data_IF_622913294435
#
_entry.id   IF_622913294435
#
_cell.length_a   1.000
_cell.length_b   1.000
_cell.length_c   1.000
_cell.angle_alpha   90.00
_cell.angle_beta   90.00
_cell.angle_gamma   90.00
#
_symmetry.space_group_name_H-M   'P 1'
#
loop_
_entity.id
_entity.type
_entity.pdbx_description
1 polymer ?
#
# COMPACT_ATOMS: atom_id res chain seq x y z
N UNK A 1 -4.48 -15.18 -2.15
CA UNK A 1 -5.16 -14.43 -0.84
C UNK A 1 -5.89 -15.25 0.55
N UNK A 2 -5.52 -14.71 1.01
CA UNK A 2 -6.42 -15.70 2.54
C UNK A 2 -7.98 -14.41 2.84
N UNK A 3 -8.13 -13.89 1.97
CA UNK A 3 -9.10 -12.53 2.62
C UNK A 3 -10.45 -13.50 2.10
N UNK A 4 -11.17 -13.74 3.18
CA UNK A 4 -12.72 -14.31 2.90
C UNK A 4 -13.66 -13.20 2.73
N UNK A 5 -13.51 -12.07 2.53
CA UNK A 5 -14.83 -11.25 1.89
C UNK A 5 -13.45 -9.99 1.33
N UNK A 6 -14.00 -9.10 0.39
CA UNK A 6 -13.24 -8.17 -0.37
C UNK A 6 -12.50 -8.80 -1.29
N UNK A 7 -12.47 -10.18 -1.88
CA UNK A 7 -11.47 -10.68 -2.81
C UNK A 7 -12.38 -9.83 -4.46
N UNK A 8 -11.54 -9.75 -5.39
CA UNK A 8 -12.15 -9.89 -6.54
C UNK A 8 -12.61 -10.95 -7.33
N UNK A 9 -13.71 -11.27 -7.88
CA UNK A 9 -14.82 -11.71 -8.68
C UNK A 9 -14.40 -11.57 -10.71
N UNK A 10 -14.28 -12.04 -11.05
CA UNK A 10 -14.21 -12.05 -12.45
C UNK A 10 -13.68 -12.95 -13.21
N UNK A 11 -12.58 -12.59 -14.14
CA UNK A 11 -11.76 -13.15 -15.13
C UNK A 11 -10.68 -12.50 -15.30
N UNK A 12 -9.82 -12.91 -15.79
CA UNK A 12 -8.28 -12.49 -16.10
C UNK A 12 -7.57 -13.38 -17.12
N UNK A 13 -6.74 -12.46 -18.47
CA UNK A 13 -6.55 -13.27 -19.51
C UNK A 13 -4.58 -12.87 -19.48
N UNK A 14 -3.71 -13.80 -19.56
CA UNK A 14 -2.30 -13.40 -20.07
C UNK A 14 -1.87 -14.08 -21.50
N UNK A 15 -1.79 -13.05 -22.50
CA UNK A 15 -1.33 -13.10 -23.69
C UNK A 15 0.34 -12.71 -23.88
N UNK A 16 1.12 -13.97 -24.79
CA UNK A 16 2.39 -13.23 -24.74
C UNK A 16 2.40 -13.04 -26.33
N UNK A 17 2.91 -11.38 -25.69
CA UNK A 17 2.97 -10.87 -27.55
C UNK A 17 4.57 -11.05 -28.27
N UNK A 18 5.52 -11.24 -27.41
CA UNK A 18 6.43 -11.87 -28.22
C UNK A 18 7.59 -12.36 -26.90
N UNK A 19 8.54 -12.54 -27.06
CA UNK A 19 9.85 -13.38 -26.72
C UNK A 19 9.81 -12.94 -25.01
N UNK A 20 9.78 -11.52 -24.59
CA UNK A 20 9.61 -10.50 -23.78
C UNK A 20 8.92 -10.07 -23.43
N UNK A 21 7.25 -9.78 -23.97
CA UNK A 21 6.59 -9.28 -23.66
C UNK A 21 4.95 -10.16 -23.30
N UNK A 22 4.63 -9.56 -22.47
CA UNK A 22 3.16 -10.26 -21.97
C UNK A 22 2.60 -9.34 -21.50
N UNK A 23 1.09 -9.41 -22.15
CA UNK A 23 -0.29 -8.32 -21.83
C UNK A 23 -1.14 -9.06 -21.42
N UNK A 24 -1.07 -8.80 -20.09
CA UNK A 24 -2.63 -9.25 -19.03
C UNK A 24 -3.43 -8.18 -18.90
N UNK A 25 -5.10 -9.07 -19.05
CA UNK A 25 -6.06 -8.26 -18.98
C UNK A 25 -6.77 -8.71 -17.78
N UNK A 26 -7.59 -8.05 -17.42
CA UNK A 26 -9.03 -8.66 -16.33
C UNK A 26 -9.79 -7.72 -16.05
N UNK A 27 -10.87 -7.81 -16.10
CA UNK A 27 -12.15 -7.80 -15.38
C UNK A 27 -12.99 -8.20 -13.94
N UNK A 28 -13.37 -7.52 -13.80
CA UNK A 28 -14.49 -7.98 -12.28
C UNK A 28 -15.36 -7.26 -11.93
N UNK A 29 -16.32 -8.33 -11.83
CA UNK A 29 -17.68 -7.65 -11.42
C UNK A 29 -18.15 -8.51 -10.30
N UNK A 30 -18.42 -7.38 -8.80
CA UNK A 30 -18.56 -7.96 -7.63
C UNK A 30 -19.89 -6.85 -6.92
N UNK A 31 -20.62 -7.40 -5.95
CA UNK A 31 -21.11 -7.00 -5.41
C UNK A 31 -20.45 -6.73 -3.64
N UNK A 32 -20.56 -5.80 -3.59
CA UNK A 32 -19.81 -4.78 -1.64
C UNK A 32 -21.05 -4.69 -0.88
N UNK A 33 -20.30 -4.70 0.13
CA UNK A 33 -20.83 -3.99 1.76
C UNK A 33 -20.70 -2.66 1.63
N UNK A 34 -21.21 -1.58 2.02
CA UNK A 34 -21.57 -0.76 2.10
C UNK A 34 -22.50 0.26 2.57
N UNK A 35 -22.40 1.47 3.58
CA UNK A 35 -23.56 2.15 4.05
C UNK A 35 -23.70 2.96 2.78
N UNK A 36 -24.85 2.67 2.53
CA UNK A 36 -25.64 3.68 1.00
C UNK A 36 -26.72 4.61 1.85
N UNK A 37 -27.18 5.53 1.56
CA UNK A 37 -27.50 6.89 1.83
C UNK A 37 -28.44 7.28 0.07
N UNK A 38 -29.66 6.94 0.56
CA UNK A 38 -30.23 7.30 -0.98
C UNK A 38 -29.53 7.01 -2.39
N UNK A 39 -28.50 8.23 -2.40
CA UNK A 39 -27.92 8.36 -4.22
C UNK A 39 -26.42 8.11 -4.16
N UNK A 40 -26.13 8.27 -2.71
CA UNK A 40 -24.48 8.77 -2.23
C UNK A 40 -24.04 7.14 -1.38
N UNK A 41 -22.79 6.27 -1.61
CA UNK A 41 -22.08 5.42 -0.94
C UNK A 41 -21.00 6.45 0.19
N UNK A 42 -21.45 6.60 1.29
CA UNK A 42 -20.62 6.74 2.63
C UNK A 42 -19.58 6.48 2.79
N UNK A 43 -19.87 4.97 2.69
CA UNK A 43 -18.38 3.76 3.34
C UNK A 43 -18.40 3.14 2.72
N UNK A 44 -17.29 2.18 2.38
CA UNK A 44 -17.22 1.04 1.78
C UNK A 44 -17.04 -0.22 3.23
N UNK A 45 -17.42 -0.99 3.66
CA UNK A 45 -17.29 -2.02 4.45
C UNK A 45 -16.23 -3.17 4.09
N UNK A 46 -15.13 -3.76 4.50
CA UNK A 46 -14.13 -4.22 4.15
C UNK A 46 -13.86 -5.20 5.38
N UNK A 47 -14.79 -5.79 5.88
CA UNK A 47 -14.59 -6.35 7.21
C UNK A 47 -15.47 -7.99 6.68
N UNK A 48 -16.40 -7.80 5.97
CA UNK A 48 -17.43 -9.09 5.71
C UNK A 48 -18.48 -10.11 7.01
N UNK A 49 -18.83 -8.93 7.87
CA UNK A 49 -19.40 -9.25 9.36
C UNK A 49 -20.71 -8.95 8.77
N UNK A 50 -21.49 -9.91 9.05
CA UNK A 50 -22.79 -10.56 9.54
C UNK A 50 -23.50 -10.89 10.24
N UNK A 51 -23.48 -10.75 11.57
CA UNK A 51 -23.20 -10.97 12.59
C UNK A 51 -24.90 -10.65 13.05
N UNK A 52 -24.81 -9.46 13.05
CA UNK A 52 -26.21 -8.65 13.78
C UNK A 52 -26.95 -7.70 12.74
N UNK A 53 -28.64 -7.74 13.00
CA UNK A 53 -29.60 -7.12 11.72
C UNK A 53 -28.84 -5.56 10.97
N UNK A 54 -28.08 -4.78 11.67
CA UNK A 54 -27.83 -3.86 11.15
C UNK A 54 -26.22 -4.12 10.27
N UNK A 55 -25.74 -5.15 10.30
CA UNK A 55 -24.91 -5.79 9.39
C UNK A 55 -25.43 -6.27 8.30
N UNK A 56 -26.40 -6.44 8.29
CA UNK A 56 -27.21 -7.66 7.34
C UNK A 56 -27.87 -6.60 6.26
N UNK A 57 -28.51 -5.05 6.86
CA UNK A 57 -28.72 -4.53 5.93
C UNK A 57 -27.65 -3.67 5.14
N UNK A 58 -26.53 -3.34 5.31
CA UNK A 58 -25.46 -3.21 4.63
C UNK A 58 -24.65 -4.24 3.69
N UNK A 59 -25.30 -5.70 3.84
CA UNK A 59 -24.55 -6.49 2.75
C UNK A 59 -25.38 -5.91 1.30
N UNK A 60 -24.36 -6.29 0.01
CA UNK A 60 -24.75 -5.77 -1.01
C UNK A 60 -25.04 -4.81 -1.26
N UNK A 61 -25.59 -3.87 -0.60
CA UNK A 61 -25.61 -2.48 -1.59
C UNK A 61 -25.52 -1.86 -2.06
N UNK A 62 -24.37 -2.01 -2.98
CA UNK A 62 -23.46 -1.34 -3.68
C UNK A 62 -22.71 -2.56 -4.73
N UNK A 63 -22.69 -2.18 -6.03
CA UNK A 63 -21.87 -3.27 -7.50
C UNK A 63 -20.71 -2.39 -7.66
N UNK A 64 -19.68 -2.41 -7.79
CA UNK A 64 -18.50 -2.62 -8.24
C UNK A 64 -18.05 -2.87 -9.43
N UNK A 65 -17.28 -2.53 -10.23
CA UNK A 65 -16.83 -2.81 -12.00
C UNK A 65 -15.22 -2.55 -11.81
N UNK A 66 -14.73 -3.33 -12.20
CA UNK A 66 -13.02 -3.20 -12.14
C UNK A 66 -12.33 -4.06 -13.38
N UNK A 67 -11.83 -2.74 -14.77
CA UNK A 67 -11.06 -3.54 -15.41
C UNK A 67 -9.78 -3.01 -15.78
N UNK A 68 -8.66 -3.63 -15.94
CA UNK A 68 -7.63 -3.51 -16.27
C UNK A 68 -6.53 -4.18 -17.06
N UNK A 69 -5.55 -3.41 -17.42
CA UNK A 69 -4.57 -4.13 -18.37
C UNK A 69 -3.40 -3.50 -17.74
N UNK A 70 -1.97 -4.98 -18.32
CA UNK A 70 -0.78 -4.66 -17.47
C UNK A 70 0.24 -5.16 -18.70
N UNK A 71 1.34 -4.25 -19.09
CA UNK A 71 2.10 -4.28 -20.21
C UNK A 71 2.86 -4.93 -19.58
N UNK A 72 3.95 -6.37 -19.98
CA UNK A 72 5.08 -6.45 -18.75
C UNK A 72 6.09 -6.47 -20.17
N UNK A 73 7.10 -5.83 -19.56
CA UNK A 73 8.24 -6.31 -20.77
C UNK A 73 9.84 -7.13 -19.74
N UNK A 74 10.13 -8.40 -19.82
CA UNK A 74 11.13 -8.85 -18.98
C UNK A 74 12.38 -9.45 -19.69
N UNK A 75 13.03 -8.23 -19.76
CA UNK A 75 14.41 -8.35 -19.66
C UNK A 75 15.72 -8.98 -19.13
N UNK A 76 16.74 -9.34 -19.74
CA UNK A 76 17.93 -9.89 -18.47
C UNK A 76 18.07 -9.27 -17.29
N UNK A 77 18.37 -8.24 -17.69
CA UNK A 77 18.52 -6.85 -16.44
C UNK A 77 17.59 -5.90 -15.84
N UNK A 78 16.21 -6.32 -16.87
CA UNK A 78 15.22 -5.30 -15.91
C UNK A 78 13.96 -5.80 -16.59
N UNK A 79 13.11 -5.48 -15.70
CA UNK A 79 11.35 -5.53 -15.98
C UNK A 79 11.10 -4.59 -15.66
N UNK A 80 10.13 -4.22 -16.64
CA UNK A 80 8.87 -2.69 -17.11
C UNK A 80 7.84 -3.41 -17.33
N UNK A 81 6.80 -2.72 -16.37
CA UNK A 81 5.61 -2.75 -16.39
C UNK A 81 4.58 -1.30 -16.35
N UNK A 82 3.58 -1.60 -17.23
CA UNK A 82 3.03 -0.09 -17.54
C UNK A 82 1.59 -0.62 -17.17
N UNK A 83 1.19 -0.46 -16.03
CA UNK A 83 -0.36 -0.88 -15.55
C UNK A 83 -1.93 0.96 -15.86
N UNK A 84 -2.38 -0.28 -16.14
CA UNK A 84 -3.71 1.22 -16.32
C UNK A 84 -5.04 0.23 -15.98
N UNK A 85 -5.80 0.75 -14.84
CA UNK A 85 -7.05 0.53 -13.92
C UNK A 85 -8.13 1.33 -14.43
N UNK A 86 -9.23 0.85 -14.42
CA UNK A 86 -10.39 1.74 -14.23
C UNK A 86 -11.67 0.97 -13.41
N UNK A 87 -11.98 1.82 -12.61
CA UNK A 87 -13.10 0.90 -11.47
C UNK A 87 -14.13 2.28 -11.43
N UNK A 88 -15.22 1.35 -11.69
CA UNK A 88 -16.50 2.41 -11.37
C UNK A 88 -17.65 1.53 -10.25
N UNK A 89 -18.16 2.57 -9.56
CA UNK A 89 -19.74 1.99 -8.59
C UNK A 89 -20.91 1.91 -9.35
N UNK A 90 -21.88 1.52 -9.14
CA UNK A 90 -23.17 2.37 -9.24
C UNK A 90 -23.55 3.55 -8.89
N UNK A 91 -23.52 3.60 -7.81
CA UNK A 91 -23.35 4.91 -6.85
C UNK A 91 -22.15 6.04 -6.23
N UNK A 92 -21.88 7.16 -6.64
CA UNK A 92 -20.57 8.05 -6.18
C UNK A 92 -20.73 7.78 -4.77
N UNK A 93 -18.96 7.86 -4.58
CA UNK A 93 -18.78 7.84 -3.53
C UNK A 93 -18.42 9.16 -2.60
N UNK A 94 -19.50 9.16 -1.54
CA UNK A 94 -19.26 10.20 -0.99
C UNK A 94 -19.41 10.75 0.24
N UNK A 95 -17.79 10.18 1.25
CA UNK A 95 -18.02 9.87 2.49
C UNK A 95 -18.38 11.53 2.86
N UNK A 96 -18.59 11.31 4.51
CA UNK A 96 -18.72 12.57 4.90
C UNK A 96 -18.04 13.45 4.75
N UNK A 97 -17.69 14.47 4.97
CA UNK A 97 -16.96 15.79 5.26
C UNK A 97 -16.30 16.35 6.09
N UNK A 98 -15.12 15.43 6.36
CA UNK A 98 -14.37 15.83 7.92
C UNK A 98 -12.75 16.34 7.69
N UNK A 99 -12.23 17.22 8.52
CA UNK A 99 -11.00 17.84 7.79
C UNK A 99 -10.27 17.08 8.02
N UNK A 100 -9.98 15.33 8.13
CA UNK A 100 -8.72 14.90 7.70
C UNK A 100 -9.46 13.94 6.67
N UNK A 101 -10.57 13.63 5.58
CA UNK A 101 -10.67 13.45 4.85
C UNK A 101 -11.04 14.02 3.47
N UNK A 102 -11.26 15.59 3.24
CA UNK A 102 -11.70 16.14 2.56
C UNK A 102 -10.77 15.90 1.09
N UNK A 103 -9.63 15.13 0.98
CA UNK A 103 -9.31 14.29 -0.28
C UNK A 103 -9.25 13.13 -0.29
N UNK A 104 -10.14 12.53 0.57
CA UNK A 104 -10.79 10.75 0.42
C UNK A 104 -11.32 10.97 -1.08
N UNK A 105 -11.14 9.52 -1.65
CA UNK A 105 -11.64 9.45 -3.00
C UNK A 105 -12.99 9.82 -3.32
N UNK A 106 -13.69 10.72 -3.77
CA UNK A 106 -14.90 11.38 -4.23
C UNK A 106 -15.44 11.14 -5.69
N UNK A 107 -16.77 10.63 -6.07
CA UNK A 107 -17.46 10.14 -7.39
C UNK A 107 -17.69 8.77 -8.02
N UNK A 108 -18.29 8.73 -8.91
CA UNK A 108 -18.47 7.65 -9.38
C UNK A 108 -17.90 6.06 -10.05
N UNK A 109 -16.70 6.82 -10.55
CA UNK A 109 -15.44 6.31 -11.47
C UNK A 109 -13.95 6.97 -11.01
N UNK A 110 -13.04 6.07 -10.96
CA UNK A 110 -11.53 6.30 -10.78
C UNK A 110 -10.51 5.26 -11.73
N UNK A 111 -9.67 6.10 -12.10
CA UNK A 111 -8.82 5.71 -13.18
C UNK A 111 -7.28 5.79 -12.10
N UNK A 112 -6.40 4.76 -12.69
CA UNK A 112 -5.01 4.90 -12.52
C UNK A 112 -3.96 4.48 -13.38
N UNK A 113 -3.07 5.18 -13.92
CA UNK A 113 -1.99 4.79 -14.86
C UNK A 113 -0.81 4.42 -13.85
N UNK A 114 0.41 3.32 -13.83
CA UNK A 114 1.21 3.20 -13.35
C UNK A 114 2.18 2.56 -14.41
N UNK A 115 3.56 3.03 -13.91
CA UNK A 115 4.77 2.64 -14.15
C UNK A 115 5.20 2.11 -13.14
N UNK A 116 5.82 0.90 -13.53
CA UNK A 116 6.61 0.16 -12.34
C UNK A 116 7.87 -0.62 -13.24
N UNK A 117 9.12 -0.39 -12.54
CA UNK A 117 10.44 -0.75 -12.72
C UNK A 117 11.31 -1.67 -12.11
N UNK A 118 11.81 -2.62 -12.22
CA UNK A 118 12.82 -3.17 -11.95
C UNK A 118 14.78 -3.68 -12.27
N UNK A 119 15.66 -3.28 -11.93
CA UNK A 119 17.01 -3.35 -12.48
C UNK A 119 17.76 -4.23 -11.39
N UNK A 120 18.44 -5.16 -12.31
CA UNK A 120 19.03 -5.87 -11.22
C UNK A 120 20.59 -5.87 -12.35
N UNK A 121 21.51 -4.98 -11.44
CA UNK A 121 23.08 -5.11 -11.31
C UNK A 121 23.78 -5.62 -10.34
N UNK A 122 25.07 -6.70 -10.51
CA UNK A 122 25.65 -7.14 -9.94
C UNK A 122 24.73 -7.82 -8.40
N UNK A 123 24.79 -7.10 -7.59
CA UNK A 123 24.88 -7.20 -5.97
C UNK A 123 23.43 -6.11 -5.62
N UNK A 124 23.31 -4.88 -6.34
CA UNK A 124 22.42 -3.65 -6.54
C UNK A 124 20.83 -4.12 -6.99
N UNK A 125 19.94 -3.57 -6.62
CA UNK A 125 18.37 -4.09 -7.19
C UNK A 125 17.21 -2.73 -6.88
N UNK A 126 17.25 -2.04 -8.31
CA UNK A 126 16.64 -1.34 -7.66
C UNK A 126 15.20 -1.51 -8.61
N UNK A 127 14.22 -1.11 -7.25
CA UNK A 127 12.88 -1.37 -7.99
C UNK A 127 12.07 -0.31 -7.62
N UNK A 128 10.76 0.18 -8.35
CA UNK A 128 9.98 1.55 -7.95
C UNK A 128 8.86 1.06 -9.25
N UNK A 129 7.87 2.11 -8.10
CA UNK A 129 6.38 2.19 -8.89
C UNK A 129 5.99 3.74 -8.74
N UNK A 130 5.33 4.41 -10.06
CA UNK A 130 4.62 5.49 -9.97
C UNK A 130 3.61 5.73 -10.92
N UNK A 131 2.34 6.02 -10.11
CA UNK A 131 1.09 5.98 -10.52
C UNK A 131 0.48 7.41 -10.44
N UNK A 132 -0.55 7.39 -11.38
CA UNK A 132 -1.29 9.24 -11.43
C UNK A 132 -2.88 8.42 -12.02
N UNK A 133 -4.10 9.49 -10.89
CA UNK A 133 -4.59 9.59 -10.73
C UNK A 133 -5.29 9.91 -12.01
N UNK A 134 -6.65 10.48 -11.59
CA UNK A 134 -7.41 10.81 -12.88
C UNK A 134 -7.83 12.27 -12.58
N UNK A 135 -6.93 12.69 -11.19
CA UNK A 135 -6.63 14.31 -10.93
C UNK A 135 -5.32 15.07 -11.70
N UNK A 136 -4.73 13.92 -12.03
CA UNK A 136 -2.97 14.24 -12.47
C UNK A 136 -2.25 14.23 -11.01
N UNK A 137 -2.68 13.93 -9.74
CA UNK A 137 -1.87 13.57 -8.86
C UNK A 137 -1.15 12.03 -8.65
N UNK A 138 -0.27 12.21 -7.78
CA UNK A 138 0.77 11.11 -8.50
C UNK A 138 1.25 10.52 -6.91
N UNK A 139 1.73 9.32 -6.96
CA UNK A 139 1.98 8.43 -6.08
C UNK A 139 3.56 7.73 -6.32
N UNK A 140 4.50 7.50 -5.17
CA UNK A 140 5.51 6.78 -6.09
C UNK A 140 6.69 6.38 -4.57
N UNK A 141 7.01 5.32 -5.10
CA UNK A 141 7.81 4.34 -3.89
C UNK A 141 8.85 4.03 -4.80
N UNK A 142 10.01 4.46 -4.37
CA UNK A 142 11.30 3.63 -4.98
C UNK A 142 12.60 3.02 -3.64
N UNK A 143 12.88 1.50 -4.27
CA UNK A 143 13.58 0.80 -3.07
C UNK A 143 15.26 0.52 -3.64
N UNK A 144 16.36 1.29 -3.22
CA UNK A 144 17.40 0.07 -3.55
C UNK A 144 17.76 -0.90 -2.57
N UNK A 145 17.99 -1.72 -2.67
CA UNK A 145 18.42 -2.90 -2.12
C UNK A 145 20.12 -3.22 -2.95
N UNK A 146 21.11 -3.30 -1.39
CA UNK A 146 22.24 -4.01 -1.96
C UNK A 146 22.43 -4.93 -1.09
N UNK A 147 23.17 -5.97 -1.66
CA UNK A 147 23.17 -7.29 -0.95
C UNK A 147 24.83 -7.76 -1.57
N UNK A 148 25.72 -7.52 -0.51
CA UNK A 148 26.97 -8.33 -0.59
C UNK A 148 26.75 -9.70 -0.23
N UNK A 149 28.01 -10.53 -0.69
CA UNK A 149 28.06 -11.74 0.23
C UNK A 149 28.16 -11.70 1.47
N UNK A 150 27.69 -12.89 2.21
CA UNK A 150 27.85 -12.79 3.63
C UNK A 150 26.46 -12.77 4.51
N UNK A 151 25.45 -12.56 3.76
CA UNK A 151 24.16 -12.55 4.43
C UNK A 151 24.24 -11.20 4.88
N UNK A 152 24.34 -9.75 3.99
CA UNK A 152 24.17 -8.52 4.70
C UNK A 152 23.56 -8.13 3.55
N UNK A 153 22.57 -7.32 3.83
CA UNK A 153 21.20 -6.77 2.78
C UNK A 153 21.09 -5.11 3.47
N UNK A 154 20.75 -4.17 2.55
CA UNK A 154 21.13 -2.68 3.08
C UNK A 154 19.85 -2.50 1.98
N UNK A 155 18.84 -2.09 2.49
CA UNK A 155 17.48 -1.21 2.00
C UNK A 155 17.24 -0.05 2.34
N UNK A 156 16.88 0.81 1.20
CA UNK A 156 17.18 2.03 1.10
C UNK A 156 15.81 2.00 0.35
N UNK A 157 14.79 2.94 0.89
CA UNK A 157 12.97 3.25 0.33
C UNK A 157 12.84 4.54 0.69
N UNK A 158 12.39 5.03 -0.44
CA UNK A 158 11.59 6.42 -0.38
C UNK A 158 10.15 6.15 -1.04
N UNK A 159 9.08 7.13 -0.59
CA UNK A 159 8.12 6.79 -0.49
C UNK A 159 7.65 8.43 -0.92
N UNK A 160 6.79 9.03 -1.72
CA UNK A 160 5.72 10.09 -1.70
C UNK A 160 4.17 9.95 -2.53
N UNK A 161 3.18 10.24 -1.61
CA UNK A 161 1.44 9.71 -1.54
C UNK A 161 0.95 11.05 -1.45
N UNK A 162 0.93 11.75 -3.04
CA UNK A 162 0.25 12.77 -2.79
C UNK A 162 -1.09 12.79 -1.74
N UNK A 163 -1.39 14.31 -1.18
CA UNK A 163 -2.31 14.53 -0.11
C UNK A 163 -3.53 14.54 -0.85
N UNK A 164 -3.87 14.36 -2.71
CA UNK A 164 -5.16 14.40 -3.18
C UNK A 164 -4.84 13.21 -3.77
N UNK A 165 -4.17 12.36 -4.00
CA UNK A 165 -3.90 11.09 -4.72
C UNK A 165 -5.04 10.43 -4.28
N UNK A 166 -5.70 9.91 -5.16
CA UNK A 166 -7.23 8.90 -5.54
C UNK A 166 -7.17 7.43 -6.17
N UNK A 167 -6.82 6.37 -5.03
CA UNK A 167 -6.63 5.21 -5.26
C UNK A 167 -7.79 4.47 -4.46
N UNK A 168 -8.56 3.67 -5.04
CA UNK A 168 -9.57 3.14 -4.21
C UNK A 168 -9.30 1.52 -3.65
N UNK A 169 -8.42 0.86 -4.46
CA UNK A 169 -7.53 -0.62 -4.31
C UNK A 169 -6.13 -0.19 -4.18
N UNK A 170 -5.17 0.78 -4.17
CA UNK A 170 -3.85 0.55 -3.91
C UNK A 170 -3.42 -0.06 -2.48
N UNK A 171 -2.54 -0.23 -2.23
CA UNK A 171 -1.57 -0.54 -1.01
C UNK A 171 -0.44 -0.51 -1.65
N UNK A 172 0.43 0.44 -0.14
CA UNK A 172 1.78 0.29 -0.54
C UNK A 172 2.30 0.54 0.51
N UNK A 173 3.44 0.44 1.04
CA UNK A 173 4.25 0.22 2.25
C UNK A 173 4.21 1.57 3.02
N UNK A 174 3.48 2.01 3.73
CA UNK A 174 3.53 3.37 4.49
C UNK A 174 2.95 3.21 6.26
N UNK A 175 3.25 4.29 6.70
CA UNK A 175 2.49 4.39 8.14
C UNK A 175 0.93 4.49 7.98
N UNK A 176 0.46 4.99 6.93
CA UNK A 176 -1.27 5.31 6.60
C UNK A 176 -1.54 4.25 6.07
N UNK A 177 -3.25 3.91 6.29
CA UNK A 177 -4.03 2.73 5.87
C UNK A 177 -4.22 2.69 4.13
N UNK A 178 -3.77 4.22 3.83
CA UNK A 178 -4.36 4.95 2.70
C UNK A 178 -2.97 5.19 1.79
N UNK A 179 -2.85 4.57 0.77
CA UNK A 179 -1.68 5.00 -0.32
C UNK A 179 -1.69 7.01 -1.21
N UNK A 180 -1.96 7.61 0.43
CA UNK A 180 -2.12 9.03 0.72
C UNK A 180 -1.73 9.92 1.54
N UNK A 181 -1.37 11.03 1.25
CA UNK A 181 -0.62 11.51 1.78
C UNK A 181 0.27 11.42 3.13
N UNK A 182 1.57 11.25 2.66
CA UNK A 182 2.55 10.24 3.24
C UNK A 182 3.65 11.04 2.36
N UNK A 183 5.20 11.58 2.85
CA UNK A 183 6.25 11.20 2.62
C UNK A 183 7.10 10.57 3.57
N UNK A 184 8.05 9.45 3.01
CA UNK A 184 9.07 8.68 3.85
C UNK A 184 10.12 8.30 3.49
N UNK A 185 10.96 8.21 4.31
CA UNK A 185 12.15 7.44 4.07
C UNK A 185 12.83 6.25 5.16
N UNK A 186 12.71 5.38 4.36
CA UNK A 186 13.16 4.17 5.32
C UNK A 186 14.51 3.59 4.61
N UNK A 187 15.08 3.10 5.59
CA UNK A 187 16.34 2.73 5.65
C UNK A 187 16.86 1.65 6.80
N UNK A 188 17.19 0.21 6.21
CA UNK A 188 16.92 -1.16 6.62
C UNK A 188 18.42 -1.84 6.61
N UNK A 189 18.94 -2.35 7.25
CA UNK A 189 20.38 -3.02 7.51
C UNK A 189 20.01 -4.74 8.13
N UNK A 190 19.95 -5.48 7.74
CA UNK A 190 20.53 -6.92 8.22
C UNK A 190 21.71 -7.50 7.81
N UNK A 191 22.48 -8.36 8.83
CA UNK A 191 23.83 -8.46 8.78
C UNK A 191 23.56 -9.58 9.41
N UNK A 192 24.68 -10.53 9.14
CA UNK A 192 25.23 -12.11 10.09
C UNK A 192 26.35 -11.46 10.50
N UNK A 193 26.48 -10.80 12.34
CA UNK A 193 27.53 -10.48 12.92
C UNK A 193 28.52 -11.48 12.98
N UNK A 194 28.27 -12.51 13.60
CA UNK A 194 28.88 -13.74 13.92
C UNK A 194 28.29 -14.90 13.55
N UNK A 195 28.70 -16.22 13.40
CA UNK A 195 27.98 -17.40 12.40
C UNK A 195 26.53 -17.57 12.99
N UNK A 196 26.29 -17.54 14.15
CA UNK A 196 25.08 -17.63 14.57
C UNK A 196 24.11 -16.25 15.31
N UNK A 197 24.49 -15.12 15.01
CA UNK A 197 24.19 -13.66 15.38
C UNK A 197 23.73 -12.83 14.25
N UNK A 198 22.22 -12.71 13.89
CA UNK A 198 22.13 -11.72 13.21
C UNK A 198 21.28 -10.70 13.66
N UNK A 199 21.85 -9.48 13.00
CA UNK A 199 21.67 -8.35 13.32
C UNK A 199 20.39 -7.66 12.37
N UNK A 200 18.80 -6.95 12.59
CA UNK A 200 18.22 -6.99 11.77
C UNK A 200 17.78 -5.16 12.37
N UNK A 201 18.09 -3.95 11.87
CA UNK A 201 17.73 -2.95 12.51
C UNK A 201 16.92 -1.87 11.04
N UNK A 202 16.20 -0.95 11.27
CA UNK A 202 15.39 -0.22 10.49
C UNK A 202 15.11 1.14 11.16
N UNK A 203 15.15 2.64 10.02
CA UNK A 203 14.42 3.43 10.76
C UNK A 203 13.80 3.82 9.73
N UNK A 204 12.53 4.65 9.91
CA UNK A 204 11.52 4.73 8.94
C UNK A 204 10.81 6.17 9.45
N UNK A 205 11.02 7.24 9.07
CA UNK A 205 11.03 8.75 8.61
C UNK A 205 9.87 8.90 7.66
N UNK A 206 8.63 9.37 8.34
CA UNK A 206 7.53 9.59 7.47
C UNK A 206 7.17 11.24 7.94
N UNK A 207 6.28 12.00 7.22
CA UNK A 207 5.78 13.20 7.37
C UNK A 207 4.35 12.95 6.91
N UNK A 208 3.38 13.96 7.16
CA UNK A 208 2.29 13.87 6.77
C UNK A 208 1.76 14.97 6.32
N UNK A 209 1.78 15.61 5.08
CA UNK A 209 1.91 17.00 4.46
C UNK A 209 0.14 17.90 4.53
N UNK A 210 -0.84 16.39 5.07
CA UNK A 210 -2.16 17.06 5.45
C UNK A 210 -2.51 16.45 6.83
N UNK A 211 -4.21 17.00 7.57
CA UNK A 211 -4.63 16.36 8.68
C UNK A 211 -4.95 14.55 8.66
N UNK A 212 -4.17 14.45 9.87
CA UNK A 212 -4.86 13.04 9.84
C UNK A 212 -6.26 12.51 10.91
N UNK A 213 -6.77 11.50 10.87
CA UNK A 213 -7.22 11.27 11.94
C UNK A 213 -6.88 11.20 13.38
N UNK A 214 -7.68 12.01 14.65
CA UNK A 214 -6.99 12.27 15.75
C UNK A 214 -5.78 13.09 15.50
N UNK A 215 -5.28 14.02 14.25
CA UNK A 215 -4.52 14.90 14.15
C UNK A 215 -4.90 16.05 13.22
N UNK A 216 -5.11 17.27 14.28
CA UNK A 216 -5.40 18.54 13.88
C UNK A 216 -4.43 19.07 12.72
N UNK A 217 -3.52 19.11 13.36
CA UNK A 217 -2.52 19.67 12.83
C UNK A 217 -2.22 19.03 11.56
N UNK A 218 -2.01 20.23 10.18
CA UNK A 218 -1.08 19.86 9.19
C UNK A 218 0.65 19.56 9.44
N UNK A 219 1.34 19.34 8.33
CA UNK A 219 2.57 18.76 8.44
C UNK A 219 3.07 18.01 9.79
N UNK A 220 2.15 16.90 9.81
CA UNK A 220 2.88 16.04 11.36
C UNK A 220 4.22 14.80 11.07
N UNK A 221 5.14 14.84 11.55
CA UNK A 221 6.01 14.15 11.64
C UNK A 221 6.39 12.94 12.49
N UNK A 222 6.60 11.71 12.00
CA UNK A 222 7.00 10.04 12.85
C UNK A 222 8.33 9.99 12.71
N UNK A 223 8.51 8.94 13.55
CA UNK A 223 9.74 8.25 13.44
C UNK A 223 9.07 6.19 13.77
N UNK A 224 9.65 5.70 13.25
CA UNK A 224 9.77 4.05 13.96
C UNK A 224 10.88 3.89 13.40
N UNK A 225 11.34 3.21 14.47
CA UNK A 225 12.77 2.52 15.01
C UNK A 225 12.70 0.88 15.30
N UNK A 226 13.74 0.01 14.65
CA UNK A 226 13.75 -1.15 15.51
C UNK A 226 15.14 -1.84 15.31
N UNK A 227 15.04 -2.04 16.41
CA UNK A 227 17.23 -3.00 16.68
C UNK A 227 16.45 -4.62 16.97
N UNK A 228 16.82 -5.75 16.49
CA UNK A 228 16.88 -6.93 16.79
C UNK A 228 18.31 -7.45 16.68
N UNK A 229 18.17 -8.30 17.64
CA UNK A 229 19.36 -9.27 17.80
C UNK A 229 18.77 -10.91 17.87
N UNK A 230 19.14 -11.56 16.89
CA UNK A 230 18.75 -12.92 16.56
C UNK A 230 19.82 -14.12 17.03
N UNK A 231 19.22 -15.18 17.82
CA UNK A 231 21.08 -16.14 17.80
C UNK A 231 20.35 -17.14 17.63
N UNK A 232 20.49 -18.26 16.99
CA UNK A 232 19.80 -19.65 16.29
C UNK A 232 21.40 -20.33 15.98
N UNK A 233 21.52 -21.04 17.05
CA UNK A 233 22.89 -22.04 17.37
C UNK A 233 22.84 -23.50 16.68
N UNK A 234 21.29 -23.46 16.20
CA UNK A 234 20.54 -25.01 15.81
C UNK A 234 19.31 -24.53 14.75
N UNK A 235 18.73 -25.31 13.79
CA UNK A 235 17.66 -25.32 13.04
C UNK A 235 16.38 -25.31 14.21
N UNK A 236 16.74 -26.18 15.41
CA UNK A 236 14.96 -25.79 16.30
C UNK A 236 15.11 -24.69 17.30
N UNK A 237 16.40 -23.98 17.34
CA UNK A 237 16.53 -22.74 18.58
C UNK A 237 16.53 -21.70 17.81
N UNK A 238 15.73 -20.93 18.19
CA UNK A 238 15.58 -19.53 17.55
C UNK A 238 15.15 -18.43 19.24
N UNK A 239 16.77 -17.85 19.53
CA UNK A 239 16.47 -16.40 20.99
C UNK A 239 16.61 -15.20 20.16
N UNK A 240 15.56 -14.44 20.27
CA UNK A 240 15.97 -13.11 19.46
C UNK A 240 15.84 -11.83 20.89
N UNK A 241 16.37 -10.71 20.83
CA UNK A 241 16.28 -9.35 21.87
C UNK A 241 15.67 -8.67 20.76
N UNK A 242 14.68 -7.87 20.66
CA UNK A 242 14.38 -6.84 19.70
C UNK A 242 13.87 -5.42 20.65
N UNK A 243 14.31 -4.36 20.28
CA UNK A 243 13.91 -2.97 21.07
C UNK A 243 13.61 -2.29 19.95
N UNK A 244 12.15 -1.71 19.74
CA UNK A 244 11.42 -0.71 19.05
C UNK A 244 10.82 0.45 19.33
N UNK A 245 11.70 1.28 18.79
CA UNK A 245 11.17 2.79 19.62
C UNK A 245 9.65 3.14 18.48
N UNK A 246 8.97 3.87 18.39
CA UNK A 246 8.09 4.42 17.48
C UNK A 246 7.57 5.77 18.04
N UNK A 247 7.69 7.33 17.30
CA UNK A 247 6.87 8.15 17.75
C UNK A 247 5.97 9.02 16.64
N UNK A 248 5.01 9.32 17.24
CA UNK A 248 4.26 10.15 16.24
C UNK A 248 3.74 11.63 17.06
N UNK A 249 3.17 12.05 16.17
CA UNK A 249 2.31 13.28 16.38
C UNK A 249 0.75 13.06 16.54
N UNK A 250 0.46 13.00 17.79
CA UNK A 250 -1.16 12.92 17.67
C UNK A 250 -2.14 14.32 18.43
N UNK A 251 -3.14 14.80 18.60
CA UNK A 251 -3.91 15.40 19.45
C UNK A 251 -4.00 15.04 20.75
N UNK A 252 -3.81 16.10 22.02
CA UNK A 252 -3.75 15.83 22.67
C UNK A 252 -5.36 15.57 23.16
N UNK A 253 -6.00 14.23 24.05
CA UNK A 253 -7.12 14.80 24.60
C UNK A 253 -6.86 14.41 26.36
N UNK A 254 -8.66 14.51 26.43
CA UNK A 254 -8.48 14.97 27.82
C UNK A 254 -8.14 13.45 29.11
N UNK A 255 -8.38 12.70 28.32
CA UNK A 255 -8.02 11.54 28.77
C UNK A 255 -6.43 10.93 29.19
N UNK A 256 -5.86 12.32 28.13
CA UNK A 256 -4.46 12.08 27.93
C UNK A 256 -3.87 12.98 29.71
N UNK A 257 -4.87 13.04 30.56
CA UNK A 257 -4.40 14.13 31.69
C UNK A 257 -4.25 13.04 33.43
#
# INVERSE_FOLDING_TARGET
>A
STDEYNYFQGMAVSYKLAKRWTLDGFYSYRKMDGIVDNQFIRSLKKDGYHRLYREFEKKNTLTNQLVGSNLNYNGKYCELGLTAVYNVFNKPLNPEKKYYNIYYPRGKDFYNVGGDYKFFWKRFSLLGETAIDKCGTWATMNMLRYSPKGGTQLIVMNRYYDAKYQSVYARSIGEGSTVQNESGFYIGLETSILKYIKMTCYGDFFYFPWKKYLVSKAGTKGLDGLLQLSYSPTYELEMFIRYRYKKKEKDFTAADK
#
